data_IF_871238207545
#
_entry.id   IF_871238207545
#
_cell.length_a   1.000
_cell.length_b   1.000
_cell.length_c   1.000
_cell.angle_alpha   90.00
_cell.angle_beta   90.00
_cell.angle_gamma   90.00
#
_symmetry.space_group_name_H-M   'P 1'
#
loop_
_entity.id
_entity.type
_entity.pdbx_description
1 polymer ?
#
# COMPACT_ATOMS: atom_id res chain seq x y z
N UNK A 1 -17.00 -14.83 -0.01
CA UNK A 1 -16.27 -16.13 -0.54
C UNK A 1 -16.05 -16.02 -1.55
N UNK A 2 -14.95 -16.64 -1.94
CA UNK A 2 -14.55 -16.62 -3.41
C UNK A 2 -15.47 -17.99 -4.27
N UNK A 3 -16.33 -18.25 -5.18
CA UNK A 3 -16.90 -19.47 -5.54
C UNK A 3 -16.06 -20.68 -6.41
N UNK A 4 -15.05 -19.74 -6.88
CA UNK A 4 -13.97 -20.89 -7.80
C UNK A 4 -12.94 -21.27 -6.65
N UNK A 5 -12.67 -20.48 -5.79
CA UNK A 5 -11.64 -20.88 -4.84
C UNK A 5 -11.73 -21.14 -3.65
N UNK A 6 -12.23 -22.40 -3.03
CA UNK A 6 -12.85 -22.19 -1.84
C UNK A 6 -11.90 -22.09 -1.01
N UNK A 7 -12.20 -21.45 0.57
CA UNK A 7 -11.61 -20.81 1.30
C UNK A 7 -11.12 -19.40 1.45
N UNK A 8 -11.02 -19.05 -0.10
CA UNK A 8 -10.28 -17.35 -0.60
C UNK A 8 -11.75 -16.27 -0.68
N UNK A 9 -11.38 -15.45 -0.32
CA UNK A 9 -12.55 -14.15 -0.50
C UNK A 9 -12.12 -13.19 -1.81
N UNK A 10 -13.21 -12.98 -2.27
CA UNK A 10 -13.55 -12.45 -3.52
C UNK A 10 -13.38 -11.15 -3.10
N UNK A 11 -12.23 -10.05 -3.56
CA UNK A 11 -12.42 -8.48 -2.91
C UNK A 11 -13.26 -7.72 -4.18
N UNK A 12 -13.05 -7.95 -5.21
CA UNK A 12 -13.58 -7.51 -6.19
C UNK A 12 -15.57 -7.36 -5.93
N UNK A 13 -16.27 -6.39 -6.11
CA UNK A 13 -17.37 -6.18 -5.75
C UNK A 13 -18.23 -5.75 -7.15
N UNK A 14 -19.45 -5.31 -6.68
CA UNK A 14 -20.30 -5.13 -8.05
C UNK A 14 -20.58 -3.30 -7.14
N UNK A 15 -20.50 -2.80 -7.85
CA UNK A 15 -20.64 -1.15 -7.70
C UNK A 15 -21.43 -0.72 -6.65
N UNK A 16 -23.15 -0.83 -7.33
CA UNK A 16 -24.13 -0.39 -7.48
C UNK A 16 -24.25 -1.00 -5.84
N UNK A 17 -24.31 -2.67 -5.75
CA UNK A 17 -24.23 -3.24 -4.38
C UNK A 17 -23.37 -2.33 -3.33
N UNK A 18 -22.40 -2.27 -3.45
CA UNK A 18 -21.42 -1.84 -2.33
C UNK A 18 -21.84 0.11 -2.38
N UNK A 19 -21.91 0.74 -3.42
CA UNK A 19 -22.67 2.12 -2.91
C UNK A 19 -23.48 2.50 -1.93
N UNK A 20 -24.77 1.21 -2.37
CA UNK A 20 -25.86 1.22 -1.68
C UNK A 20 -25.25 0.56 -0.45
N UNK A 21 -25.05 -0.04 0.08
CA UNK A 21 -24.07 -0.82 1.03
C UNK A 21 -23.61 0.37 2.13
N UNK A 22 -22.68 1.21 1.64
CA UNK A 22 -22.07 2.09 2.25
C UNK A 22 -22.89 3.35 2.82
N UNK A 23 -24.47 3.75 1.66
CA UNK A 23 -25.36 4.91 1.54
C UNK A 23 -26.33 4.48 2.92
N UNK A 24 -26.47 3.08 2.81
CA UNK A 24 -27.39 2.97 4.01
C UNK A 24 -27.13 2.13 5.68
N UNK A 25 -25.86 1.63 5.43
CA UNK A 25 -25.35 0.71 6.66
C UNK A 25 -24.94 2.11 7.36
N UNK A 26 -25.57 2.77 8.77
CA UNK A 26 -25.58 3.44 9.59
C UNK A 26 -23.88 3.20 10.00
N UNK A 27 -23.14 2.47 10.17
CA UNK A 27 -21.89 2.47 10.77
C UNK A 27 -20.81 2.63 10.01
N UNK A 28 -20.81 3.36 9.01
CA UNK A 28 -19.73 3.47 7.70
C UNK A 28 -20.08 5.26 7.61
N UNK A 29 -18.64 5.81 7.68
CA UNK A 29 -18.38 7.22 7.74
C UNK A 29 -18.09 7.71 6.22
N UNK A 30 -17.39 6.91 5.75
CA UNK A 30 -17.39 6.89 3.95
C UNK A 30 -16.71 5.50 3.62
N UNK A 31 -17.24 5.37 2.42
CA UNK A 31 -16.82 4.34 1.65
C UNK A 31 -16.11 4.70 0.16
N UNK A 32 -15.46 3.35 -0.81
CA UNK A 32 -15.50 3.97 -2.17
C UNK A 32 -14.69 2.95 -2.71
N UNK A 33 -14.66 3.00 -3.77
CA UNK A 33 -13.05 2.72 -5.09
C UNK A 33 -12.20 2.75 -5.56
N UNK A 34 -11.29 2.26 -5.65
CA UNK A 34 -10.01 3.00 -6.00
C UNK A 34 -9.07 0.84 -6.47
N UNK A 35 -8.50 1.26 -7.46
CA UNK A 35 -6.87 0.23 -7.47
C UNK A 35 -5.99 0.71 -6.91
N UNK A 36 -5.43 -0.05 -6.12
CA UNK A 36 -4.28 -0.55 -5.44
C UNK A 36 -3.24 -1.22 -6.05
N UNK A 37 -2.20 -1.12 -5.62
CA UNK A 37 -1.09 -1.19 -6.31
C UNK A 37 -0.58 -0.46 -7.10
N UNK A 38 0.11 -0.61 -8.71
CA UNK A 38 1.00 -0.07 -9.41
C UNK A 38 -0.49 0.96 -10.12
N UNK A 39 -1.97 0.49 -10.46
CA UNK A 39 -2.71 0.97 -11.16
C UNK A 39 -2.67 0.42 -12.52
N UNK A 40 -2.80 1.27 -13.47
CA UNK A 40 -2.66 0.59 -15.12
C UNK A 40 -1.73 1.70 -15.41
N UNK A 41 -0.92 1.41 -16.01
CA UNK A 41 0.51 2.58 -16.90
C UNK A 41 -0.13 3.42 -18.17
N UNK A 42 -0.57 4.53 -18.12
CA UNK A 42 -0.98 5.07 -19.14
C UNK A 42 -0.10 6.18 -19.61
N UNK A 43 -0.16 6.20 -20.81
CA UNK A 43 1.17 7.10 -21.79
C UNK A 43 0.14 8.72 -22.26
N UNK A 44 0.90 9.90 -21.73
CA UNK A 44 0.31 11.19 -21.88
C UNK A 44 1.27 11.88 -22.16
N UNK A 45 1.05 12.94 -22.87
CA UNK A 45 2.11 14.00 -23.30
C UNK A 45 1.08 15.60 -22.99
N UNK A 46 2.29 16.26 -23.11
CA UNK A 46 1.69 17.68 -22.72
C UNK A 46 1.50 18.52 -23.89
N UNK A 47 1.50 18.26 -24.91
CA UNK A 47 1.39 18.88 -26.22
C UNK A 47 0.37 18.17 -26.89
N UNK A 48 -0.80 18.20 -27.79
CA UNK A 48 -1.71 17.53 -28.56
C UNK A 48 -1.20 16.65 -29.45
N UNK A 49 -0.05 17.12 -29.58
CA UNK A 49 1.16 16.01 -30.69
C UNK A 49 1.60 14.91 -30.74
N UNK A 50 1.59 15.00 -28.91
CA UNK A 50 2.09 13.61 -28.56
C UNK A 50 3.45 13.96 -28.13
N UNK A 51 4.37 15.14 -28.55
CA UNK A 51 5.71 15.37 -28.19
C UNK A 51 6.04 15.63 -26.46
N UNK A 52 6.70 15.21 -26.10
CA UNK A 52 6.80 15.53 -25.12
C UNK A 52 6.35 14.47 -24.10
N UNK A 53 6.40 12.73 -24.28
CA UNK A 53 5.08 12.11 -23.55
C UNK A 53 6.06 11.09 -22.72
N UNK A 54 5.07 11.18 -21.75
CA UNK A 54 5.36 10.50 -20.38
C UNK A 54 4.61 9.26 -19.71
N UNK A 55 5.07 8.69 -19.07
CA UNK A 55 3.99 7.70 -18.39
C UNK A 55 3.52 7.77 -16.83
N UNK A 56 2.27 7.43 -16.42
CA UNK A 56 2.10 8.08 -15.37
C UNK A 56 1.02 6.54 -14.82
N UNK A 57 1.19 6.39 -13.57
CA UNK A 57 0.30 4.80 -13.51
C UNK A 57 -1.26 5.49 -12.05
N UNK A 58 -1.64 5.09 -13.13
CA UNK A 58 -3.11 5.92 -12.97
C UNK A 58 -3.84 4.85 -12.30
N UNK A 59 -4.94 5.58 -11.17
CA UNK A 59 -5.88 4.97 -10.66
C UNK A 59 -7.26 5.02 -10.87
N UNK A 60 -8.15 4.56 -11.14
CA UNK A 60 -9.92 4.93 -11.39
C UNK A 60 -10.22 4.88 -9.91
N UNK A 61 -10.62 5.80 -9.40
CA UNK A 61 -11.14 6.16 -7.78
C UNK A 61 -12.34 6.75 -8.41
N UNK A 62 -13.66 6.24 -7.02
CA UNK A 62 -14.63 7.07 -7.03
C UNK A 62 -14.01 8.33 -5.58
N UNK A 63 -15.09 9.53 -5.15
CA UNK A 63 -14.87 10.49 -4.41
C UNK A 63 -14.74 10.07 -3.35
N UNK A 64 -15.28 8.87 -2.89
CA UNK A 64 -15.39 8.33 -1.62
C UNK A 64 -14.20 7.99 -1.33
N UNK A 65 -13.66 7.43 -2.23
CA UNK A 65 -12.16 6.92 -1.87
C UNK A 65 -11.12 7.80 -1.23
N UNK A 66 -11.07 8.90 -2.10
CA UNK A 66 -10.38 9.96 -1.32
C UNK A 66 -10.24 10.07 0.05
N UNK A 67 -11.94 10.19 0.72
CA UNK A 67 -12.05 10.55 1.85
C UNK A 67 -11.14 9.21 2.81
N UNK A 68 -12.13 7.97 2.20
CA UNK A 68 -10.98 6.98 2.70
C UNK A 68 -9.72 6.95 2.88
N UNK A 69 -9.02 7.09 2.28
CA UNK A 69 -7.48 6.67 2.15
C UNK A 69 -6.99 8.51 2.82
N UNK A 70 -7.68 9.66 3.26
CA UNK A 70 -7.09 10.93 3.61
C UNK A 70 -6.79 11.65 2.63
N UNK A 71 -6.82 11.67 1.26
CA UNK A 71 -6.08 12.13 0.05
C UNK A 71 -6.02 13.60 0.61
N UNK A 72 -4.84 14.08 1.00
CA UNK A 72 -4.52 16.04 0.93
C UNK A 72 -4.15 16.57 -0.13
N UNK A 73 -5.44 17.70 -0.39
CA UNK A 73 -4.43 18.40 -1.45
C UNK A 73 -3.74 19.22 -0.88
N UNK A 74 -2.34 19.56 -1.57
CA UNK A 74 -1.22 20.38 -1.71
C UNK A 74 -2.04 21.96 -2.63
N UNK A 75 -2.68 21.73 -3.30
CA UNK A 75 -2.81 22.80 -4.19
C UNK A 75 -3.76 22.42 -5.28
N UNK A 76 -5.18 22.86 -5.45
CA UNK A 76 -6.50 22.65 -5.96
C UNK A 76 -7.27 22.09 -4.71
N UNK A 77 -7.96 21.37 -5.42
CA UNK A 77 -9.68 20.52 -4.72
C UNK A 77 -9.60 19.85 -4.80
N UNK A 78 -10.24 18.73 -4.35
CA UNK A 78 -10.57 17.27 -4.55
C UNK A 78 -11.86 16.67 -4.56
N UNK A 79 -12.84 17.77 -4.11
CA UNK A 79 -13.93 17.96 -4.27
C UNK A 79 -14.52 18.50 -5.45
N UNK A 80 -14.43 18.54 -5.92
CA UNK A 80 -15.56 18.84 -7.47
C UNK A 80 -14.50 18.33 -8.45
N UNK A 81 -13.86 17.15 -8.85
CA UNK A 81 -13.14 16.76 -9.93
C UNK A 81 -14.20 15.82 -10.89
N UNK A 82 -14.54 16.67 -11.75
CA UNK A 82 -15.28 16.16 -13.28
C UNK A 82 -14.50 15.08 -13.25
N UNK A 83 -15.82 14.04 -13.67
CA UNK A 83 -15.35 12.22 -13.88
C UNK A 83 -15.03 12.49 -15.67
N UNK A 84 -13.81 11.89 -15.94
CA UNK A 84 -13.25 11.35 -17.22
C UNK A 84 -12.78 13.04 -17.71
N UNK A 85 -12.47 13.82 -17.27
CA UNK A 85 -12.15 15.39 -17.59
C UNK A 85 -11.05 16.20 -16.46
N UNK A 86 -10.91 15.92 -15.60
CA UNK A 86 -10.22 15.51 -14.61
C UNK A 86 -9.00 15.35 -14.43
N UNK A 87 -7.74 14.84 -13.89
CA UNK A 87 -7.27 14.34 -13.33
C UNK A 87 -6.43 15.10 -11.80
N UNK A 88 -6.07 14.28 -10.93
CA UNK A 88 -5.35 14.42 -9.40
C UNK A 88 -4.00 14.14 -9.68
N UNK A 89 -3.06 14.84 -9.62
CA UNK A 89 -1.68 14.45 -9.73
C UNK A 89 -1.14 14.21 -8.30
N UNK A 90 0.37 13.90 -8.56
CA UNK A 90 0.96 13.51 -7.12
C UNK A 90 2.09 14.52 -7.17
N UNK A 91 2.42 15.61 -6.13
CA UNK A 91 3.54 16.42 -5.68
C UNK A 91 4.60 16.03 -6.49
N UNK A 92 4.95 14.81 -6.69
CA UNK A 92 6.52 14.17 -6.79
C UNK A 92 6.07 14.34 -8.27
N UNK A 93 5.35 13.65 -8.85
CA UNK A 93 5.39 13.83 -10.34
C UNK A 93 5.01 15.37 -11.04
N UNK A 94 4.19 16.24 -10.12
CA UNK A 94 3.83 17.40 -10.96
C UNK A 94 4.95 18.20 -10.80
N UNK A 95 5.66 18.03 -10.27
CA UNK A 95 7.21 18.85 -9.81
C UNK A 95 8.25 18.02 -10.83
N UNK A 96 8.36 17.29 -10.91
CA UNK A 96 9.10 16.39 -11.86
C UNK A 96 9.06 17.09 -13.56
N UNK A 97 7.80 17.50 -13.75
CA UNK A 97 7.09 17.33 -15.08
C UNK A 97 6.61 18.70 -15.26
N UNK A 98 7.05 19.88 -14.54
CA UNK A 98 6.63 21.45 -14.21
C UNK A 98 5.47 21.47 -14.19
N UNK A 99 4.19 20.29 -13.72
CA UNK A 99 2.91 20.90 -13.71
C UNK A 99 2.27 21.28 -12.49
N UNK A 100 1.02 22.33 -12.84
CA UNK A 100 0.29 23.08 -12.29
C UNK A 100 -1.43 22.97 -12.13
N UNK A 101 -1.90 23.27 -11.29
CA UNK A 101 -3.76 23.38 -11.20
C UNK A 101 -3.66 24.14 -12.44
N UNK A 102 -5.07 23.84 -13.19
CA UNK A 102 -5.09 24.43 -14.72
C UNK A 102 -4.83 23.94 -15.57
N UNK A 103 -3.55 23.49 -15.60
CA UNK A 103 -2.90 22.75 -17.00
C UNK A 103 -3.87 21.32 -17.63
N UNK A 104 -2.98 21.20 -18.35
CA UNK A 104 -3.73 20.22 -19.68
C UNK A 104 -2.90 19.18 -20.14
N UNK A 105 -3.39 18.21 -19.64
CA UNK A 105 -2.39 16.83 -20.63
C UNK A 105 -3.54 15.94 -21.21
N UNK A 106 -2.84 15.25 -22.24
CA UNK A 106 -3.08 14.66 -23.31
C UNK A 106 -3.09 12.73 -22.75
N UNK A 107 -4.15 12.38 -23.16
CA UNK A 107 -3.38 10.53 -23.41
C UNK A 107 -4.09 10.11 -24.68
N UNK A 108 -2.99 9.39 -24.39
CA UNK A 108 -2.86 8.57 -25.98
C UNK A 108 -3.46 6.86 -25.39
N UNK A 109 -4.44 6.61 -24.82
CA UNK A 109 -4.96 5.54 -24.50
C UNK A 109 -5.40 4.48 -25.58
N UNK A 110 -5.38 3.85 -25.82
CA UNK A 110 -5.84 2.57 -26.60
C UNK A 110 -6.68 3.27 -27.84
N UNK A 111 -5.57 3.54 -28.67
CA UNK A 111 -5.48 3.75 -30.41
C UNK A 111 -6.15 4.23 -31.25
N UNK A 112 -7.30 5.23 -30.65
CA UNK A 112 -8.18 6.39 -31.62
C UNK A 112 -8.72 7.88 -31.32
N UNK A 113 -8.76 7.63 -30.19
CA UNK A 113 -9.19 9.21 -29.28
C UNK A 113 -8.10 9.60 -28.46
N UNK A 114 -7.81 10.62 -28.86
CA UNK A 114 -6.70 11.21 -27.72
C UNK A 114 -8.10 11.59 -26.61
N UNK A 115 -7.58 11.85 -25.33
CA UNK A 115 -8.51 12.50 -24.59
C UNK A 115 -7.66 13.45 -23.74
N UNK A 116 -8.14 14.90 -23.56
CA UNK A 116 -7.51 15.99 -22.80
C UNK A 116 -8.28 15.54 -21.30
N UNK A 117 -7.35 16.16 -20.35
CA UNK A 117 -7.22 15.62 -18.89
C UNK A 117 -7.25 17.09 -18.73
N UNK A 118 -7.68 18.14 -17.08
CA UNK A 118 -7.21 19.29 -16.92
C UNK A 118 -6.50 18.62 -15.37
N UNK A 119 -5.86 18.87 -14.95
CA UNK A 119 -5.01 18.98 -13.12
C UNK A 119 -6.13 19.84 -12.78
N UNK A 120 -7.06 19.13 -11.83
CA UNK A 120 -7.70 19.50 -11.17
C UNK A 120 -6.81 19.60 -9.53
N UNK A 121 -6.25 18.95 -9.18
CA UNK A 121 -5.43 19.26 -8.20
C UNK A 121 -4.09 18.32 -7.73
N UNK A 122 -3.24 18.60 -6.77
CA UNK A 122 -1.70 17.87 -6.73
C UNK A 122 -2.14 17.69 -5.76
N UNK A 123 -1.69 16.46 -5.12
CA UNK A 123 -1.83 15.74 -4.01
C UNK A 123 -0.77 15.34 -3.57
N UNK A 124 -0.80 15.19 -2.23
CA UNK A 124 0.73 14.90 -1.35
C UNK A 124 0.85 13.41 -1.90
N UNK A 125 1.85 13.34 -2.41
CA UNK A 125 2.41 11.76 -2.84
C UNK A 125 2.47 10.54 -1.49
N UNK A 126 1.65 8.79 -1.38
CA UNK A 126 1.54 8.31 -0.49
C UNK A 126 3.01 7.84 0.22
N UNK A 127 3.09 7.78 1.14
CA UNK A 127 4.41 6.89 1.45
C UNK A 127 5.17 5.58 0.92
N UNK A 128 6.37 5.54 1.29
CA UNK A 128 6.62 4.40 0.13
C UNK A 128 6.10 3.26 0.56
N UNK A 129 5.68 2.54 1.89
CA UNK A 129 5.17 1.83 2.57
C UNK A 129 3.71 1.44 3.01
N UNK A 130 3.06 2.21 1.67
CA UNK A 130 1.94 2.19 1.53
C UNK A 130 1.57 1.39 0.37
N UNK A 131 0.31 0.62 -0.27
CA UNK A 131 0.16 0.20 -1.35
C UNK A 131 -0.24 0.98 -2.51
N UNK A 132 -0.53 2.42 -2.14
CA UNK A 132 -1.14 3.36 -3.08
C UNK A 132 0.16 4.12 -3.49
N UNK A 133 1.60 3.84 -2.96
CA UNK A 133 2.78 4.80 -3.23
C UNK A 133 3.11 4.72 -4.68
N UNK A 134 3.00 3.47 -5.62
CA UNK A 134 3.11 3.70 -6.89
C UNK A 134 1.59 4.54 -7.43
N UNK A 135 0.87 4.98 -7.19
CA UNK A 135 -0.09 5.62 -8.05
C UNK A 135 0.12 6.64 -8.04
N UNK A 136 0.57 7.44 -9.18
CA UNK A 136 0.87 8.59 -10.02
C UNK A 136 -0.27 9.79 -9.78
N UNK A 137 -1.16 9.18 -10.27
CA UNK A 137 -2.38 10.06 -9.99
C UNK A 137 -3.87 9.08 -10.08
N UNK A 138 -4.97 9.79 -10.29
CA UNK A 138 -6.07 9.39 -9.93
C UNK A 138 -7.46 10.28 -10.88
N UNK A 139 -7.60 9.20 -11.40
CA UNK A 139 -8.94 9.70 -11.95
C UNK A 139 -10.48 9.49 -11.56
N UNK A 140 -11.59 10.26 -11.24
CA UNK A 140 -12.53 10.71 -11.14
C UNK A 140 -13.43 9.48 -11.71
N UNK A 141 -13.78 8.26 -11.82
CA UNK A 141 -14.60 7.50 -12.59
C UNK A 141 -16.28 7.75 -12.70
N UNK A 142 -16.26 9.05 -12.02
CA UNK A 142 -17.88 9.11 -12.24
C UNK A 142 -18.92 7.75 -11.99
N UNK A 143 -20.23 8.01 -12.65
CA UNK A 143 -20.89 6.75 -12.36
C UNK A 143 -21.09 6.03 -13.36
N UNK A 144 -19.31 5.32 -13.39
CA UNK A 144 -19.05 4.26 -14.47
C UNK A 144 -19.93 3.46 -13.77
N UNK A 145 -20.47 1.93 -14.58
CA UNK A 145 -21.14 0.94 -14.14
C UNK A 145 -21.32 1.17 -12.86
N UNK A 146 -22.19 2.51 -12.68
CA UNK A 146 -23.24 2.27 -11.26
C UNK A 146 -24.68 1.77 -10.97
N UNK A 147 -24.93 1.39 -12.16
CA UNK A 147 -26.76 0.66 -12.57
C UNK A 147 -26.14 -0.74 -12.97
N UNK A 148 -24.53 -1.44 -12.77
CA UNK A 148 -24.30 -2.49 -13.97
C UNK A 148 -23.97 -3.54 -12.19
N UNK A 149 -25.21 -4.69 -12.01
CA UNK A 149 -25.14 -4.94 -10.97
C UNK A 149 -24.36 -6.58 -11.43
N UNK A 150 -23.92 -6.73 -13.03
CA UNK A 150 -23.10 -8.32 -13.36
C UNK A 150 -22.09 -7.59 -12.79
N UNK A 151 -21.48 -6.56 -12.90
CA UNK A 151 -19.90 -6.34 -13.15
C UNK A 151 -19.54 -6.39 -11.56
N UNK A 152 -18.53 -7.19 -11.67
CA UNK A 152 -17.85 -7.52 -10.24
C UNK A 152 -16.16 -7.21 -10.18
N UNK A 153 -15.81 -6.35 -10.77
CA UNK A 153 -14.55 -5.68 -11.11
C UNK A 153 -13.98 -4.69 -10.13
N UNK A 154 -14.61 -3.89 -8.75
CA UNK A 154 -14.74 -2.80 -8.28
C UNK A 154 -14.01 -3.77 -6.51
N UNK A 155 -12.78 -3.42 -6.05
CA UNK A 155 -12.39 -3.01 -4.98
C UNK A 155 -12.72 -1.92 -4.03
N UNK A 156 -14.06 -2.70 -2.79
CA UNK A 156 -14.74 -1.48 -1.92
C UNK A 156 -13.68 -1.35 -0.66
N UNK A 157 -13.42 -0.29 -0.02
CA UNK A 157 -12.39 0.11 0.84
C UNK A 157 -13.25 0.89 1.70
N UNK A 158 -13.96 0.82 3.08
CA UNK A 158 -14.99 1.49 4.00
C UNK A 158 -13.80 2.04 5.25
N UNK A 159 -14.49 3.51 5.70
CA UNK A 159 -13.99 3.73 6.82
C UNK A 159 -15.15 3.86 7.67
N UNK A 160 -15.17 2.75 8.66
CA UNK A 160 -16.25 2.77 9.90
C UNK A 160 -15.99 4.09 11.22
N UNK A 161 -17.01 4.09 11.34
CA UNK A 161 -17.12 5.25 12.83
C UNK A 161 -16.00 4.95 14.06
N UNK A 162 -16.20 3.60 14.32
CA UNK A 162 -14.84 3.17 15.27
C UNK A 162 -14.36 1.51 15.20
N UNK A 163 -13.88 0.96 15.79
CA UNK A 163 -13.21 -0.24 15.60
C UNK A 163 -14.08 -1.45 15.67
N UNK A 164 -15.24 -1.10 16.65
CA UNK A 164 -16.00 -2.01 17.24
C UNK A 164 -17.48 -1.93 16.29
N UNK A 165 -17.13 -1.51 15.12
CA UNK A 165 -18.29 -1.64 14.12
C UNK A 165 -18.17 -2.85 13.16
N UNK A 166 -17.39 -3.57 13.45
CA UNK A 166 -16.94 -4.02 12.44
C UNK A 166 -18.30 -5.45 12.05
N UNK A 167 -18.71 -6.24 13.62
CA UNK A 167 -19.29 -6.67 13.36
C UNK A 167 -20.71 -6.50 13.17
N UNK A 168 -21.04 -5.09 13.88
CA UNK A 168 -22.22 -4.48 13.35
C UNK A 168 -22.09 -4.17 11.91
N UNK A 169 -21.39 -3.42 10.89
CA UNK A 169 -21.22 -3.26 9.54
C UNK A 169 -21.36 -4.80 8.96
N UNK A 170 -21.03 -5.88 9.26
CA UNK A 170 -20.86 -7.12 8.78
C UNK A 170 -22.39 -7.46 8.59
N UNK A 171 -23.31 -7.58 9.83
CA UNK A 171 -24.65 -8.11 9.76
C UNK A 171 -24.81 -7.34 8.89
N UNK A 172 -25.16 -5.78 9.47
CA UNK A 172 -26.35 -4.82 8.50
C UNK A 172 -26.22 -4.63 6.96
N UNK A 173 -24.68 -5.06 6.67
CA UNK A 173 -24.23 -5.45 5.01
C UNK A 173 -25.02 -6.65 4.37
N UNK A 174 -24.68 -7.84 5.68
CA UNK A 174 -25.11 -9.08 4.81
C UNK A 174 -26.96 -8.76 4.96
N UNK A 175 -27.78 -8.07 5.77
CA UNK A 175 -29.13 -8.19 5.96
C UNK A 175 -29.78 -7.33 4.53
N UNK A 176 -28.55 -6.52 4.17
CA UNK A 176 -28.94 -5.04 3.11
C UNK A 176 -28.70 -5.79 1.84
N UNK A 177 -27.80 -6.72 1.70
CA UNK A 177 -27.34 -7.60 0.36
C UNK A 177 -28.48 -8.88 -0.22
N UNK A 178 -28.82 -9.47 1.05
CA UNK A 178 -29.91 -10.37 0.85
C UNK A 178 -31.47 -9.49 0.36
N UNK A 179 -31.49 -8.33 1.19
CA UNK A 179 -32.52 -7.70 0.81
C UNK A 179 -32.89 -7.08 -0.50
N UNK A 180 -31.33 -6.91 -1.13
CA UNK A 180 -31.45 -6.46 -2.30
C UNK A 180 -31.41 -7.21 -3.23
N UNK A 181 -31.02 -8.58 -2.86
CA UNK A 181 -31.17 -9.74 -4.34
C UNK A 181 -32.80 -10.10 -4.42
N UNK A 182 -33.34 -10.28 -2.76
CA UNK A 182 -34.51 -10.73 -3.13
C UNK A 182 -35.94 -9.88 -4.09
N UNK A 183 -35.37 -8.48 -3.55
CA UNK A 183 -36.04 -7.21 -4.70
C UNK A 183 -35.80 -7.57 -6.02
N UNK A 184 -34.54 -7.49 -6.76
CA UNK A 184 -34.34 -8.06 -7.59
C UNK A 184 -35.15 -8.95 -8.33
N UNK A 185 -34.62 -10.57 -7.84
CA UNK A 185 -35.48 -11.74 -8.09
C UNK A 185 -37.27 -11.67 -8.24
N UNK A 186 -37.28 -10.37 -7.43
CA UNK A 186 -39.26 -10.35 -7.26
C UNK A 186 -39.39 -9.96 -8.84
N UNK A 187 -38.95 -8.64 -8.83
CA UNK A 187 -38.50 -7.65 -9.82
C UNK A 187 -38.92 -8.45 -11.30
N UNK A 188 -37.74 -9.63 -11.39
CA UNK A 188 -37.78 -10.38 -12.32
C UNK A 188 -38.95 -11.32 -12.84
N UNK A 189 -39.62 -11.88 -12.06
CA UNK A 189 -40.66 -12.84 -11.70
C UNK A 189 -39.65 -14.04 -11.41
N UNK A 190 -39.11 -14.16 -11.02
CA UNK A 190 -38.19 -15.02 -10.54
C UNK A 190 -38.57 -15.67 -8.73
N UNK A 191 -39.57 -15.97 -8.33
CA UNK A 191 -40.14 -16.13 -7.06
C UNK A 191 -39.32 -17.96 -7.04
N UNK A 192 -37.66 -17.64 -6.49
CA UNK A 192 -36.87 -18.26 -5.40
C UNK A 192 -37.85 -19.17 -4.47
N UNK A 193 -37.59 -20.35 -4.85
CA UNK A 193 -38.13 -20.95 -3.41
C UNK A 193 -37.22 -20.89 -2.44
N UNK A 194 -38.08 -21.36 -0.99
CA UNK A 194 -37.59 -20.69 0.13
C UNK A 194 -36.30 -21.72 0.74
N UNK A 195 -35.94 -22.33 -0.09
CA UNK A 195 -35.13 -23.73 -0.15
C UNK A 195 -33.41 -22.86 -0.79
N UNK A 196 -34.33 -22.17 -1.83
CA UNK A 196 -33.27 -21.88 -3.02
C UNK A 196 -32.78 -19.85 -1.94
N UNK A 197 -33.40 -19.80 -1.50
CA UNK A 197 -33.56 -18.46 -0.53
C UNK A 197 -32.37 -18.79 0.54
N UNK A 198 -32.86 -19.78 1.55
CA UNK A 198 -31.90 -20.16 2.49
C UNK A 198 -30.47 -20.92 1.99
N UNK A 199 -30.41 -21.63 0.62
CA UNK A 199 -29.25 -21.74 0.09
C UNK A 199 -27.98 -20.85 -0.63
N UNK A 200 -28.35 -19.82 -1.00
CA UNK A 200 -27.91 -18.73 -0.94
C UNK A 200 -27.29 -17.60 0.20
N UNK A 201 -28.05 -17.80 0.94
CA UNK A 201 -27.75 -16.80 2.31
C UNK A 201 -26.31 -17.87 3.15
N UNK A 202 -26.85 -19.07 3.12
CA UNK A 202 -26.11 -19.79 3.75
C UNK A 202 -24.34 -19.74 3.10
N UNK A 203 -25.05 -19.50 1.72
CA UNK A 203 -23.54 -19.36 0.87
C UNK A 203 -22.87 -17.81 1.03
N UNK A 204 -23.81 -17.19 1.31
CA UNK A 204 -23.31 -15.59 1.45
C UNK A 204 -22.94 -15.49 2.86
N UNK A 205 -21.80 -14.80 2.23
CA UNK A 205 -20.79 -14.21 3.73
C UNK A 205 -20.00 -12.87 3.45
N UNK A 206 -20.25 -11.92 4.70
CA UNK A 206 -19.82 -10.48 3.91
C UNK A 206 -18.49 -10.41 4.90
N UNK A 207 -17.58 -10.36 4.66
CA UNK A 207 -16.71 -10.09 5.83
C UNK A 207 -15.65 -8.43 5.27
N UNK A 208 -15.46 -8.02 6.52
CA UNK A 208 -14.27 -6.78 6.90
C UNK A 208 -12.83 -7.28 6.92
N UNK A 209 -12.19 -6.96 6.51
CA UNK A 209 -10.39 -7.10 6.52
C UNK A 209 -9.79 -5.74 6.63
N UNK A 210 -9.14 -5.58 8.06
CA UNK A 210 -8.43 -4.32 8.22
C UNK A 210 -7.19 -3.96 6.98
N UNK A 211 -7.09 -3.09 6.88
CA UNK A 211 -6.34 -2.64 5.29
C UNK A 211 -5.07 -2.89 5.87
N UNK A 212 -4.63 -2.63 6.94
CA UNK A 212 -3.20 -2.68 7.75
C UNK A 212 -2.61 -4.50 7.87
N UNK A 213 -3.71 -5.34 7.72
CA UNK A 213 -3.62 -7.09 8.05
C UNK A 213 -3.33 -7.43 6.44
N UNK A 214 -4.51 -6.83 5.27
CA UNK A 214 -4.07 -7.43 4.14
C UNK A 214 -3.03 -7.37 3.02
N UNK A 215 -1.90 -7.02 3.73
CA UNK A 215 -0.21 -7.11 3.11
C UNK A 215 -0.08 -8.36 3.53
N UNK A 216 -0.21 -9.24 4.43
CA UNK A 216 0.11 -10.68 5.06
C UNK A 216 -0.99 -11.61 4.59
N UNK A 217 -2.42 -11.06 4.55
CA UNK A 217 -3.63 -12.13 4.48
C UNK A 217 -3.17 -12.73 2.85
N UNK A 218 -3.58 -14.32 3.24
CA UNK A 218 -3.31 -15.01 1.67
C UNK A 218 -4.82 -15.34 1.07
N UNK A 219 -5.77 -15.12 2.17
CA UNK A 219 -7.14 -15.66 1.83
C UNK A 219 -7.96 -14.60 0.44
N UNK A 220 -7.23 -13.55 0.63
CA UNK A 220 -8.06 -12.50 -0.47
C UNK A 220 -7.44 -12.36 -1.39
N UNK A 221 -7.99 -12.88 -2.76
CA UNK A 221 -7.33 -12.26 -3.65
C UNK A 221 -7.54 -10.85 -4.07
N UNK A 222 -6.14 -9.75 -3.59
CA UNK A 222 -6.07 -8.44 -3.28
C UNK A 222 -5.44 -8.65 -4.96
N UNK A 223 -5.50 -7.13 -5.52
CA UNK A 223 -4.68 -6.43 -6.57
C UNK A 223 -3.35 -5.83 -6.18
N UNK A 224 -3.13 -5.28 -4.76
CA UNK A 224 -2.39 -5.05 -4.23
C UNK A 224 -1.03 -5.96 -4.14
N UNK A 225 0.19 -5.48 -2.99
CA UNK A 225 1.15 -6.44 -3.05
C UNK A 225 0.79 -7.10 -1.69
N UNK A 226 1.76 -8.35 -2.25
CA UNK A 226 1.21 -9.08 -0.87
C UNK A 226 2.46 -10.21 -0.35
N UNK A 227 2.79 -9.75 0.94
CA UNK A 227 3.88 -10.67 1.85
C UNK A 227 3.62 -12.34 1.89
N UNK A 228 4.24 -12.43 2.63
CA UNK A 228 4.65 -13.64 3.81
C UNK A 228 5.03 -13.85 4.63
N UNK A 229 4.12 -13.92 5.80
CA UNK A 229 4.80 -13.85 7.68
C UNK A 229 5.71 -15.07 7.51
N UNK A 230 5.86 -16.05 6.65
CA UNK A 230 6.84 -16.85 6.94
C UNK A 230 7.78 -16.58 6.34
N UNK A 231 7.70 -15.85 5.14
CA UNK A 231 9.39 -15.44 4.55
C UNK A 231 10.13 -14.44 5.67
N UNK A 232 8.99 -13.43 6.07
CA UNK A 232 9.44 -12.84 7.10
C UNK A 232 10.06 -13.15 7.83
N UNK A 233 9.69 -13.87 8.87
CA UNK A 233 9.62 -14.59 9.89
C UNK A 233 11.47 -15.38 9.98
N UNK A 234 11.42 -16.44 8.85
CA UNK A 234 12.64 -16.49 7.92
C UNK A 234 13.79 -15.96 7.46
N UNK A 235 13.73 -14.86 7.72
CA UNK A 235 14.64 -13.66 7.14
C UNK A 235 14.93 -13.13 8.16
N UNK A 236 14.03 -12.97 9.20
CA UNK A 236 14.43 -12.55 10.57
C UNK A 236 15.32 -13.35 11.44
N UNK A 237 14.73 -14.40 11.40
CA UNK A 237 15.62 -16.09 12.00
C UNK A 237 16.69 -15.57 11.47
N UNK A 238 16.97 -15.96 10.08
CA UNK A 238 18.31 -15.89 9.55
C UNK A 238 19.23 -14.31 10.03
N UNK A 239 19.03 -13.47 10.08
CA UNK A 239 18.92 -12.15 10.16
C UNK A 239 19.86 -12.33 11.78
N UNK A 240 19.28 -12.83 12.53
CA UNK A 240 19.35 -13.05 13.89
C UNK A 240 20.73 -13.90 14.14
N UNK A 241 20.48 -15.33 13.46
CA UNK A 241 21.97 -16.10 13.45
C UNK A 241 23.18 -16.00 12.37
N UNK A 242 22.49 -14.72 11.77
CA UNK A 242 24.09 -14.10 11.24
C UNK A 242 24.38 -13.28 12.60
N UNK A 243 23.91 -12.65 13.10
CA UNK A 243 24.53 -11.46 14.41
C UNK A 243 24.95 -12.55 15.58
N UNK A 244 24.47 -13.89 15.90
CA UNK A 244 25.12 -14.60 16.82
C UNK A 244 26.78 -15.08 16.08
N UNK A 245 26.40 -15.68 15.11
CA UNK A 245 27.88 -16.09 14.55
C UNK A 245 28.57 -14.76 14.36
N UNK A 246 28.39 -13.25 14.03
CA UNK A 246 29.15 -12.49 14.07
C UNK A 246 29.83 -12.49 15.73
N UNK A 247 28.78 -12.43 16.33
CA UNK A 247 29.21 -12.10 17.82
C UNK A 247 29.98 -13.30 18.66
N UNK A 248 30.17 -14.21 17.72
CA UNK A 248 31.20 -15.42 18.50
C UNK A 248 32.65 -15.16 17.57
N UNK A 249 32.55 -15.03 17.14
CA UNK A 249 33.63 -14.59 16.48
C UNK A 249 34.42 -13.67 16.74
N UNK A 250 33.55 -12.26 17.21
CA UNK A 250 34.36 -10.59 17.39
C UNK A 250 34.80 -11.76 18.97
N UNK A 251 33.81 -12.04 19.78
CA UNK A 251 34.43 -13.14 21.14
C UNK A 251 35.68 -13.50 20.74
N UNK A 252 36.00 -14.97 20.01
CA UNK A 252 37.13 -15.16 19.81
C UNK A 252 38.40 -14.92 19.31
N UNK A 253 38.03 -13.47 18.60
CA UNK A 253 39.13 -12.99 18.26
C UNK A 253 39.50 -11.72 19.48
N UNK A 254 38.45 -11.29 20.20
CA UNK A 254 39.00 -10.82 21.38
C UNK A 254 39.91 -11.22 22.45
N UNK A 255 39.72 -12.59 22.51
CA UNK A 255 40.03 -13.41 23.27
C UNK A 255 41.64 -13.81 23.11
N UNK A 256 41.85 -13.75 21.16
CA UNK A 256 42.67 -13.84 20.40
C UNK A 256 44.12 -12.76 20.96
N UNK A 257 43.97 -12.01 21.29
CA UNK A 257 43.82 -10.60 21.23
C UNK A 257 44.37 -10.05 23.01
N UNK A 258 43.94 -11.01 24.10
CA UNK A 258 44.08 -10.79 25.41
C UNK A 258 45.76 -10.77 25.69
N UNK A 259 46.25 -11.82 25.33
CA UNK A 259 48.17 -12.02 25.83
C UNK A 259 48.70 -10.53 25.30
N UNK A 260 48.52 -10.43 24.45
CA UNK A 260 48.87 -9.24 23.57
C UNK A 260 48.77 -7.82 24.67
N UNK A 261 47.16 -7.40 24.47
CA UNK A 261 47.03 -6.61 25.46
C UNK A 261 47.35 -6.44 27.22
N UNK A 262 47.23 -7.51 27.68
CA UNK A 262 47.74 -8.10 28.95
C UNK A 262 48.90 -7.16 29.37
N UNK A 263 50.47 -7.76 28.39
CA UNK A 263 51.21 -7.31 27.99
C UNK A 263 51.33 -5.97 28.32
N UNK A 264 50.66 -5.03 27.29
CA UNK A 264 50.54 -3.34 27.06
C UNK A 264 50.22 -2.62 28.06
N UNK A 265 48.86 -3.48 28.82
CA UNK A 265 48.64 -2.96 30.40
C UNK A 265 49.51 -3.28 31.00
N UNK A 266 49.73 -4.26 31.81
CA UNK A 266 51.07 -4.36 32.64
C UNK A 266 51.91 -3.37 32.45
N UNK A 267 52.41 -2.43 31.40
CA UNK A 267 53.54 -1.94 31.12
C UNK A 267 53.26 -0.70 31.71
N UNK A 268 52.01 -0.11 30.75
CA UNK A 268 51.28 1.23 31.64
C UNK A 268 51.24 1.07 33.14
N UNK A 269 50.69 0.09 33.67
CA UNK A 269 50.60 -0.28 35.12
C UNK A 269 51.42 0.05 35.94
N UNK A 270 52.95 -0.75 35.41
CA UNK A 270 54.07 -0.44 36.31
C UNK A 270 54.69 1.52 36.20
N UNK A 271 54.24 2.00 34.99
CA UNK A 271 54.44 3.32 34.43
C UNK A 271 53.33 4.05 35.18
N UNK A 272 52.23 3.86 35.89
CA UNK A 272 51.57 4.36 37.33
C UNK A 272 50.33 4.83 36.44
N UNK A 273 50.05 4.27 35.45
CA UNK A 273 48.66 4.58 35.10
C UNK A 273 47.49 3.88 35.84
N UNK A 274 46.41 4.66 36.28
CA UNK A 274 45.48 4.23 36.98
C UNK A 274 44.42 3.57 36.63
N UNK A 275 44.09 2.15 37.14
CA UNK A 275 42.82 1.84 36.69
C UNK A 275 41.80 2.39 35.83
N UNK A 276 41.62 3.46 36.33
CA UNK A 276 40.29 3.78 35.43
C UNK A 276 40.66 4.03 33.79
N UNK A 277 41.95 4.95 33.88
CA UNK A 277 42.97 5.37 32.61
C UNK A 277 42.99 3.91 31.75
N UNK A 278 43.23 2.99 32.04
CA UNK A 278 43.52 1.74 30.99
C UNK A 278 41.78 1.11 30.90
N UNK A 279 41.00 1.30 31.81
CA UNK A 279 40.18 0.66 30.95
C UNK A 279 39.20 1.72 30.17
N UNK A 280 39.02 3.11 30.73
CA UNK A 280 38.76 3.99 29.33
C UNK A 280 39.52 3.88 28.32
N UNK A 281 40.94 3.92 28.10
CA UNK A 281 41.26 3.39 27.48
C UNK A 281 40.70 2.47 25.80
N UNK A 282 40.82 1.09 26.80
CA UNK A 282 40.05 0.09 26.27
C UNK A 282 38.71 0.34 25.71
N UNK A 283 37.86 0.54 26.08
CA UNK A 283 36.15 1.04 26.44
C UNK A 283 36.42 2.46 24.65
N UNK A 284 37.42 3.35 25.10
CA UNK A 284 37.22 3.80 23.59
C UNK A 284 38.04 3.90 22.18
N UNK A 285 38.65 2.69 22.52
CA UNK A 285 39.24 2.01 21.41
C UNK A 285 38.27 0.73 20.72
N UNK A 286 37.30 0.20 21.47
CA UNK A 286 36.24 -0.75 20.92
C UNK A 286 35.49 0.04 20.53
N UNK A 287 34.79 1.39 21.47
CA UNK A 287 33.80 2.01 20.47
C UNK A 287 34.04 2.93 19.13
N UNK A 288 35.67 3.07 18.87
CA UNK A 288 36.04 3.63 17.78
C UNK A 288 35.99 2.69 16.67
N UNK A 289 36.25 1.20 17.11
CA UNK A 289 36.01 0.38 16.04
C UNK A 289 34.76 0.24 15.84
N UNK A 290 33.80 0.19 16.56
CA UNK A 290 32.52 -0.25 16.36
C UNK A 290 31.91 1.16 15.40
N UNK A 291 32.05 1.90 15.73
CA UNK A 291 31.98 3.21 14.78
C UNK A 291 32.06 3.02 13.85
N UNK A 292 33.50 2.44 13.13
CA UNK A 292 34.03 2.39 11.84
C UNK A 292 33.67 1.02 10.75
N UNK A 293 32.95 0.50 11.68
CA UNK A 293 32.27 -0.71 11.50
C UNK A 293 30.96 -0.48 10.24
N UNK A 294 30.63 0.43 11.76
CA UNK A 294 29.33 0.09 11.22
C UNK A 294 28.89 1.24 10.28
N UNK A 295 30.26 2.18 9.79
CA UNK A 295 30.26 3.33 8.77
C UNK A 295 30.67 2.53 7.68
N UNK A 296 31.42 1.64 7.57
CA UNK A 296 31.49 0.48 6.31
C UNK A 296 30.64 -0.08 6.13
N UNK A 297 29.65 -0.66 7.13
CA UNK A 297 28.34 -1.45 6.92
C UNK A 297 27.27 -0.78 6.05
N UNK A 298 27.35 0.59 6.42
CA UNK A 298 26.07 2.12 6.17
C UNK A 298 26.93 2.00 4.70
N UNK A 299 28.04 2.37 4.40
CA UNK A 299 28.27 2.49 2.85
C UNK A 299 28.16 1.64 2.37
N UNK A 300 28.20 0.09 2.59
CA UNK A 300 28.42 -1.31 1.29
C UNK A 300 26.57 -0.91 1.45
N UNK A 301 25.91 -1.23 2.40
CA UNK A 301 24.37 -0.93 2.21
C UNK A 301 23.64 -0.02 0.74
N UNK A 302 24.36 1.24 1.61
CA UNK A 302 23.72 2.40 0.38
C UNK A 302 24.57 1.84 -1.26
N UNK A 303 25.58 1.54 -0.77
CA UNK A 303 25.98 1.45 -2.67
C UNK A 303 25.68 0.27 -3.00
N UNK A 304 24.83 -0.72 -2.75
CA UNK A 304 23.97 -2.21 -2.70
C UNK A 304 22.80 -1.90 -3.02
N UNK A 305 21.59 -1.11 -2.03
CA UNK A 305 20.05 0.20 -2.57
C UNK A 305 20.42 0.48 -4.24
N UNK A 306 21.65 1.61 -3.81
CA UNK A 306 21.52 2.23 -4.67
C UNK A 306 21.77 1.77 -6.17
N UNK A 307 21.89 0.55 -6.29
CA UNK A 307 22.40 -0.19 -7.30
C UNK A 307 21.06 -0.73 -7.90
N UNK A 308 20.11 -1.14 -6.55
CA UNK A 308 18.91 -1.93 -7.14
C UNK A 308 17.91 -0.68 -7.36
N UNK A 309 17.69 0.00 -6.80
CA UNK A 309 17.11 1.32 -7.34
C UNK A 309 17.17 2.18 -8.74
N UNK A 310 18.65 1.28 -9.40
CA UNK A 310 18.59 1.71 -10.39
C UNK A 310 18.41 0.34 -11.69
N UNK A 311 18.66 -0.65 -11.16
CA UNK A 311 17.98 -1.91 -11.77
C UNK A 311 16.85 -1.70 -12.12
N UNK A 312 15.83 -1.54 -11.16
CA UNK A 312 14.59 -1.57 -10.88
C UNK A 312 13.25 -0.84 -12.17
N UNK A 313 14.21 0.50 -12.39
CA UNK A 313 13.26 1.33 -13.21
C UNK A 313 13.72 0.90 -14.59
N UNK A 314 12.70 0.30 -15.30
CA UNK A 314 13.05 0.15 -16.86
C UNK A 314 12.82 0.95 -17.91
#
# INVERSE_FOLDING_TARGET
PDWYTPGNWKTTLSRPLCEDVINNVSCVECGGTTSIGKGYSEKFSLQEDGNSSFYLNVSQSSLGAFKVFSVEAVEGSIDNIVPWKDLVISDTKAEKLGLHVGDVIYSHNHGATMQQYNIAAIYKHFPSNTDLSEIECFVNMGDLNIDLFSEWSYPYFVKLNSADDIEPFEKQAFDYVVKTFNNMANEHGEELSEEDRKEAESRLKIKLFPFDEMYFEKTISSAGRSGSKTTTYTLLAIAILVIVIAFINFINFFFALVPVRLKSVNTRKILGASRSNLVFGIVVESVVMIIVALALAAGIVKLFCGRTNGALTP
#
